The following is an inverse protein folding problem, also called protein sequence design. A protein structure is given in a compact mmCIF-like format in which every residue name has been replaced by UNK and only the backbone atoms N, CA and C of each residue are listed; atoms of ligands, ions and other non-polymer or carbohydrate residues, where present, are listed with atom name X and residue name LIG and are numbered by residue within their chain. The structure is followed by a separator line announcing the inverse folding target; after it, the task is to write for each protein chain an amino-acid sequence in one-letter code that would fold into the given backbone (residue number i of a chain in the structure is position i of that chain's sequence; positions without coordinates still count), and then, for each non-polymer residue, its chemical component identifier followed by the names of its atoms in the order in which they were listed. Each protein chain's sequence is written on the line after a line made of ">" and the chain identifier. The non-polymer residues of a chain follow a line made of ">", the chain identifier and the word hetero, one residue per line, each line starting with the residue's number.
data_IF_119476881579
#
_entry.id   IF_119476881579
#
_cell.length_a   1.000
_cell.length_b   1.000
_cell.length_c   1.000
_cell.angle_alpha   90.00
_cell.angle_beta   90.00
_cell.angle_gamma   90.00
#
_symmetry.space_group_name_H-M   'P 1'
#
loop_
_entity.id
_entity.type
_entity.pdbx_description
1 polymer ?
#
# COMPACT_ATOMS: atom_id res chain seq x y z
N UNK A 1 62.25 13.31 -39.58
CA UNK A 1 63.21 13.65 -38.69
C UNK A 1 63.38 12.61 -37.48
N UNK A 2 64.36 11.68 -37.40
CA UNK A 2 64.46 10.76 -36.43
C UNK A 2 65.21 11.42 -35.29
N UNK A 3 64.54 11.42 -33.86
CA UNK A 3 65.67 11.93 -33.05
C UNK A 3 65.79 10.95 -31.85
N UNK A 4 67.15 10.28 -31.99
CA UNK A 4 68.19 9.47 -30.61
C UNK A 4 67.13 8.61 -29.83
N UNK A 5 67.59 7.27 -30.89
CA UNK A 5 67.45 5.64 -29.57
C UNK A 5 68.63 5.51 -29.24
N UNK A 6 69.70 6.46 -28.90
CA UNK A 6 71.00 5.63 -28.74
C UNK A 6 71.81 5.82 -27.25
N UNK A 7 70.31 6.79 -26.60
CA UNK A 7 71.19 7.33 -25.42
C UNK A 7 70.71 6.21 -24.41
N UNK A 8 69.34 5.68 -24.37
CA UNK A 8 68.12 4.73 -23.75
C UNK A 8 68.98 3.69 -23.64
N UNK A 9 69.67 2.90 -24.72
CA UNK A 9 70.60 1.73 -24.76
C UNK A 9 71.72 1.65 -24.25
N UNK A 10 71.93 2.43 -23.33
CA UNK A 10 73.65 2.57 -22.35
C UNK A 10 73.32 2.16 -21.22
N UNK A 11 71.82 2.72 -21.04
CA UNK A 11 71.43 3.44 -19.13
C UNK A 11 71.26 1.44 -19.24
N UNK A 12 70.11 0.95 -19.89
CA UNK A 12 69.27 -0.75 -20.44
C UNK A 12 70.56 -1.28 -20.08
N UNK A 13 71.61 -1.20 -20.64
CA UNK A 13 72.76 -2.25 -20.32
C UNK A 13 74.05 -1.95 -19.29
N UNK A 14 73.79 -1.13 -18.47
CA UNK A 14 74.59 -0.86 -17.29
C UNK A 14 73.66 -1.00 -16.31
N UNK A 15 71.87 -1.25 -16.03
CA UNK A 15 71.09 -1.66 -15.22
C UNK A 15 71.14 -3.38 -15.29
N UNK A 16 71.26 -4.10 -16.70
CA UNK A 16 71.47 -4.99 -17.18
C UNK A 16 72.71 -5.90 -16.56
N UNK A 17 73.87 -5.09 -16.46
CA UNK A 17 75.07 -5.83 -15.55
C UNK A 17 74.59 -5.67 -14.03
N UNK A 18 74.42 -4.60 -13.58
CA UNK A 18 74.09 -4.82 -12.30
C UNK A 18 73.09 -5.78 -11.44
N UNK A 19 71.51 -5.44 -12.46
CA UNK A 19 71.11 -6.86 -12.23
C UNK A 19 71.51 -8.28 -12.13
N UNK A 20 72.42 -8.46 -13.38
CA UNK A 20 72.81 -9.73 -13.13
C UNK A 20 74.52 -10.20 -12.52
N UNK A 21 74.58 -9.01 -11.65
CA UNK A 21 76.14 -9.27 -10.19
C UNK A 21 75.61 -9.12 -9.05
N UNK A 22 73.95 -9.23 -9.07
CA UNK A 22 73.30 -9.13 -7.77
C UNK A 22 73.01 -9.98 -6.85
N UNK A 23 73.61 -10.13 -5.67
CA UNK A 23 73.51 -11.54 -4.70
C UNK A 23 72.81 -10.83 -3.76
N UNK A 24 71.93 -11.44 -3.58
CA UNK A 24 70.76 -10.83 -2.38
C UNK A 24 71.45 -11.69 -0.92
N UNK A 25 71.99 -13.06 -1.08
CA UNK A 25 72.03 -13.97 -0.34
C UNK A 25 73.45 -14.07 0.13
N UNK A 26 74.63 -13.26 0.08
CA UNK A 26 75.72 -13.21 0.29
C UNK A 26 76.26 -13.02 1.41
N UNK A 27 76.18 -14.37 2.06
CA UNK A 27 77.14 -14.38 3.22
C UNK A 27 77.25 -15.86 3.70
N UNK A 28 78.43 -15.86 4.88
CA UNK A 28 79.29 -16.52 5.35
C UNK A 28 78.60 -18.21 5.86
N UNK A 29 77.96 -19.00 5.00
CA UNK A 29 77.02 -20.22 4.24
C UNK A 29 77.94 -21.20 3.71
N UNK A 30 78.07 -22.30 4.52
CA UNK A 30 78.74 -23.70 3.33
C UNK A 30 77.85 -24.25 1.84
N UNK A 31 77.17 -22.74 1.44
CA UNK A 31 76.36 -23.03 0.32
C UNK A 31 77.13 -22.41 -1.07
N UNK A 32 77.30 -22.89 -1.83
CA UNK A 32 77.82 -22.78 -3.07
C UNK A 32 77.33 -21.35 -3.36
N UNK A 33 78.84 -20.30 -4.31
CA UNK A 33 78.44 -19.59 -4.80
C UNK A 33 77.08 -19.53 -6.07
N UNK A 34 76.99 -20.79 -6.62
CA UNK A 34 76.09 -21.12 -7.38
C UNK A 34 74.54 -21.34 -6.95
N UNK A 35 74.69 -21.39 -5.88
CA UNK A 35 72.91 -21.24 -5.24
C UNK A 35 72.62 -20.38 -4.83
N UNK A 36 73.41 -19.14 -4.38
CA UNK A 36 73.27 -18.27 -4.06
C UNK A 36 72.43 -17.17 -5.00
N UNK A 37 73.94 -17.10 -5.56
CA UNK A 37 72.84 -16.36 -7.49
C UNK A 37 71.63 -17.14 -8.28
N UNK A 38 71.58 -18.52 -7.89
CA UNK A 38 69.86 -19.14 -8.81
C UNK A 38 69.32 -18.64 -7.04
N UNK A 39 69.52 -18.42 -6.40
CA UNK A 39 68.17 -18.40 -5.03
C UNK A 39 67.92 -17.04 -5.53
N UNK A 40 69.25 -16.04 -5.33
CA UNK A 40 68.53 -14.22 -5.80
C UNK A 40 67.68 -14.11 -7.02
N UNK A 41 68.07 -14.52 -8.09
CA UNK A 41 67.37 -14.95 -9.17
C UNK A 41 65.74 -15.56 -9.36
N UNK A 42 65.78 -16.63 -8.42
CA UNK A 42 64.10 -17.54 -8.43
C UNK A 42 63.51 -15.96 -7.49
N UNK A 43 64.09 -15.49 -6.54
CA UNK A 43 63.41 -14.47 -5.52
C UNK A 43 62.78 -13.31 -6.69
N UNK A 44 63.99 -12.73 -7.00
CA UNK A 44 63.70 -11.28 -8.05
C UNK A 44 62.19 -12.10 -9.26
N UNK A 45 62.48 -13.52 -9.36
CA UNK A 45 61.16 -13.77 -10.69
C UNK A 45 59.97 -13.26 -9.90
N UNK A 46 60.03 -14.64 -8.20
CA UNK A 46 58.79 -14.70 -7.38
C UNK A 46 58.19 -13.02 -7.06
N UNK A 47 59.39 -12.43 -6.96
CA UNK A 47 58.82 -11.19 -6.76
C UNK A 47 58.20 -10.25 -7.83
N UNK A 48 58.68 -10.04 -8.59
CA UNK A 48 57.95 -9.99 -9.99
C UNK A 48 56.41 -10.15 -10.17
N UNK A 49 56.29 -11.54 -10.53
CA UNK A 49 55.20 -12.20 -9.96
C UNK A 49 54.48 -11.49 -9.49
N UNK A 50 54.67 -11.57 -7.95
CA UNK A 50 53.57 -10.97 -6.95
C UNK A 50 53.50 -9.94 -7.41
N UNK A 51 54.23 -8.62 -7.73
CA UNK A 51 54.08 -7.22 -8.22
C UNK A 51 53.12 -7.42 -9.29
N UNK A 52 53.23 -8.44 -9.98
CA UNK A 52 52.14 -8.40 -11.32
C UNK A 52 50.96 -8.46 -10.93
N UNK A 53 50.61 -9.42 -10.31
CA UNK A 53 49.82 -9.77 -9.53
C UNK A 53 48.64 -8.83 -8.40
N UNK A 54 49.41 -8.02 -8.09
CA UNK A 54 48.56 -6.97 -7.04
C UNK A 54 48.18 -5.63 -8.40
N UNK A 55 49.45 -5.66 -8.88
CA UNK A 55 48.83 -4.31 -10.29
C UNK A 55 48.18 -5.33 -10.98
N UNK A 56 47.29 -6.12 -11.53
CA UNK A 56 46.82 -6.96 -12.15
C UNK A 56 45.24 -6.77 -11.01
N UNK A 57 44.87 -7.39 -9.89
CA UNK A 57 44.27 -6.93 -8.86
C UNK A 57 43.60 -6.14 -8.72
N UNK A 58 44.56 -4.68 -9.05
CA UNK A 58 44.28 -3.34 -8.26
C UNK A 58 43.61 -2.63 -9.70
N UNK A 59 44.19 -2.87 -10.99
CA UNK A 59 43.52 -2.94 -12.12
C UNK A 59 42.17 -3.24 -12.37
N UNK A 60 42.03 -4.53 -11.33
CA UNK A 60 40.75 -5.24 -12.75
C UNK A 60 39.20 -5.05 -10.93
N UNK A 61 39.89 -4.74 -10.06
CA UNK A 61 39.05 -4.17 -9.06
C UNK A 61 38.39 -3.02 -9.69
N UNK A 62 36.93 -3.16 -9.55
CA UNK A 62 35.99 -2.31 -9.65
C UNK A 62 35.64 -1.42 -8.32
N UNK A 63 35.92 -0.35 -8.20
CA UNK A 63 35.25 0.51 -7.11
C UNK A 63 34.10 1.14 -7.11
N UNK A 64 33.05 0.65 -6.61
CA UNK A 64 31.63 1.29 -6.76
C UNK A 64 31.78 2.49 -5.45
N UNK A 65 31.15 3.80 -6.71
CA UNK A 65 31.04 4.77 -6.08
C UNK A 65 29.54 5.22 -5.91
N UNK A 66 28.71 5.82 -4.29
CA UNK A 66 27.62 6.30 -4.50
C UNK A 66 27.32 7.76 -4.92
N UNK A 67 26.26 7.76 -5.81
CA UNK A 67 25.70 8.92 -6.09
C UNK A 67 24.91 9.34 -5.02
N UNK A 68 24.70 10.51 -4.94
CA UNK A 68 23.27 11.17 -3.86
C UNK A 68 22.61 12.20 -4.68
N UNK A 69 21.63 11.98 -5.14
CA UNK A 69 20.66 12.78 -5.49
C UNK A 69 19.66 13.59 -4.89
N UNK A 70 19.62 14.56 -4.49
CA UNK A 70 18.68 15.48 -3.63
C UNK A 70 17.04 15.76 -4.32
N UNK A 71 16.31 15.75 -3.61
CA UNK A 71 14.93 15.59 -4.09
C UNK A 71 14.33 14.82 -5.33
N UNK A 72 14.79 13.81 -5.95
CA UNK A 72 14.35 13.56 -7.23
C UNK A 72 12.95 13.73 -7.52
N UNK A 73 13.21 14.12 -8.72
CA UNK A 73 11.33 13.60 -9.35
C UNK A 73 11.03 12.55 -9.40
N UNK A 74 9.84 12.30 -9.29
CA UNK A 74 9.07 10.59 -9.76
C UNK A 74 9.61 9.98 -10.51
N UNK A 75 9.60 10.65 -12.44
CA UNK A 75 10.40 10.14 -13.37
C UNK A 75 11.81 9.98 -13.38
N UNK A 76 13.02 10.43 -12.26
CA UNK A 76 14.01 10.26 -12.02
C UNK A 76 13.95 8.81 -11.31
N UNK A 77 13.11 9.01 -10.34
CA UNK A 77 13.16 7.57 -9.28
C UNK A 77 12.75 6.45 -10.68
N UNK A 78 11.64 6.36 -10.98
CA UNK A 78 11.43 5.94 -11.97
C UNK A 78 12.65 5.14 -12.63
N UNK A 79 12.88 5.61 -13.28
CA UNK A 79 14.22 5.87 -14.22
C UNK A 79 15.18 4.94 -13.49
N UNK A 80 15.54 5.43 -12.64
CA UNK A 80 16.66 5.21 -11.63
C UNK A 80 16.58 3.98 -11.45
N UNK A 81 15.45 3.48 -9.99
CA UNK A 81 14.84 2.47 -10.05
C UNK A 81 15.08 1.10 -10.73
N UNK A 82 14.52 1.37 -12.01
CA UNK A 82 14.64 -0.13 -13.65
C UNK A 82 16.30 0.05 -13.40
N UNK A 83 16.81 0.88 -13.53
CA UNK A 83 18.77 1.14 -13.55
C UNK A 83 18.85 0.31 -12.44
N UNK A 84 18.77 -0.17 -11.17
CA UNK A 84 19.32 0.01 -10.24
C UNK A 84 18.53 -0.48 -9.11
N UNK A 85 18.21 -1.71 -9.44
CA UNK A 85 16.88 -2.38 -8.84
C UNK A 85 17.77 -2.78 -7.30
N UNK A 86 18.60 -3.03 -7.17
CA UNK A 86 19.57 -3.81 -6.22
C UNK A 86 19.97 -2.94 -5.10
N UNK A 87 20.64 -1.81 -5.60
CA UNK A 87 21.37 -1.14 -5.31
C UNK A 87 20.98 0.60 -4.91
N UNK A 88 19.65 0.92 -5.50
CA UNK A 88 19.19 2.27 -5.37
C UNK A 88 18.66 2.37 -4.10
N UNK A 89 18.90 3.29 -3.13
CA UNK A 89 18.03 3.97 -1.96
C UNK A 89 17.18 4.92 -2.11
N UNK A 90 16.40 5.13 -1.67
CA UNK A 90 15.36 6.60 -1.29
C UNK A 90 14.65 6.53 -0.03
N UNK A 91 15.31 6.95 1.05
CA UNK A 91 14.86 7.32 2.00
C UNK A 91 13.56 8.78 1.82
N UNK A 92 12.60 8.51 2.29
CA UNK A 92 11.61 9.47 2.48
C UNK A 92 12.04 10.77 3.85
N UNK A 93 11.64 11.40 3.02
CA UNK A 93 12.02 13.00 4.13
C UNK A 93 10.91 13.10 5.57
N UNK A 94 9.70 12.75 4.78
CA UNK A 94 8.83 12.27 6.12
C UNK A 94 8.34 10.47 5.97
N UNK A 95 8.43 10.15 6.89
CA UNK A 95 7.87 8.14 7.26
C UNK A 95 6.23 8.42 6.98
N UNK A 96 5.28 9.19 7.25
CA UNK A 96 4.18 9.10 7.49
C UNK A 96 3.47 10.16 6.86
N UNK A 97 2.86 9.80 6.09
CA UNK A 97 1.82 11.05 5.56
C UNK A 97 -0.24 10.55 5.69
N UNK A 98 -0.37 11.82 6.09
CA UNK A 98 -2.19 11.56 6.28
C UNK A 98 -3.00 11.49 5.03
N UNK A 99 -3.69 10.04 4.88
CA UNK A 99 -4.54 9.75 3.61
C UNK A 99 -4.89 11.03 3.15
N UNK A 100 -5.66 12.00 3.87
CA UNK A 100 -6.04 12.96 3.46
C UNK A 100 -5.53 13.99 2.37
N UNK A 101 -4.74 14.03 2.25
CA UNK A 101 -3.31 14.28 1.83
C UNK A 101 -3.13 14.08 -0.06
N UNK A 102 -2.85 12.78 -0.10
CA UNK A 102 -3.64 11.96 -1.33
C UNK A 102 -4.67 11.37 -2.04
N UNK A 103 -5.71 11.03 -0.84
CA UNK A 103 -7.13 10.59 -1.03
C UNK A 103 -7.60 11.64 -1.52
N UNK A 104 -8.75 11.68 -2.31
CA UNK A 104 -10.09 11.93 -2.46
C UNK A 104 -10.94 10.98 -2.50
N UNK A 105 -11.94 11.05 -1.36
CA UNK A 105 -12.96 9.63 -1.70
C UNK A 105 -14.66 10.31 -1.58
N UNK A 106 -15.23 9.72 -2.29
CA UNK A 106 -17.28 10.56 -2.45
C UNK A 106 -18.07 9.67 -2.50
N UNK A 107 -18.52 9.38 -1.18
CA UNK A 107 -19.62 8.15 -1.19
C UNK A 107 -20.92 8.28 -1.41
N UNK A 108 -21.53 7.38 -2.14
CA UNK A 108 -22.82 7.61 -2.97
C UNK A 108 -23.69 6.78 -1.97
N UNK A 109 -24.02 7.59 -2.00
CA UNK A 109 -25.42 6.79 -1.33
C UNK A 109 -26.96 6.20 -2.03
N UNK A 110 -27.39 5.24 -1.63
CA UNK A 110 -28.94 4.75 -2.33
C UNK A 110 -29.64 5.77 -2.12
N UNK A 111 -30.25 5.79 -3.43
CA UNK A 111 -31.50 6.62 -4.12
C UNK A 111 -32.90 6.99 -2.98
N UNK A 112 -32.72 5.87 -2.63
CA UNK A 112 -34.11 5.79 -1.24
C UNK A 112 -33.76 6.67 -0.54
N UNK A 113 -32.00 7.20 0.51
CA UNK A 113 -32.09 8.33 0.94
C UNK A 113 -31.68 9.58 0.90
N UNK A 114 -32.31 9.31 -0.46
CA UNK A 114 -32.43 11.24 -0.87
C UNK A 114 -33.66 11.41 -1.63
N UNK A 115 -34.61 10.50 -1.48
CA UNK A 115 -35.77 10.54 -1.88
C UNK A 115 -37.30 11.01 -1.25
N UNK A 116 -38.41 11.29 -1.78
CA UNK A 116 -38.98 12.15 -0.84
C UNK A 116 -40.15 10.84 0.51
N UNK A 117 -39.72 9.88 -0.22
CA UNK A 117 -40.24 8.73 1.09
C UNK A 117 -39.55 8.54 2.40
N UNK A 118 -38.42 9.63 2.50
CA UNK A 118 -37.89 9.96 4.09
C UNK A 118 -37.70 11.18 4.51
N UNK A 119 -38.26 11.83 3.85
CA UNK A 119 -38.77 13.42 4.04
C UNK A 119 -39.63 13.72 5.04
N UNK A 120 -39.40 14.77 5.94
CA UNK A 120 -40.90 14.56 7.18
C UNK A 120 -41.81 15.42 6.65
N UNK A 121 -42.20 15.85 5.47
CA UNK A 121 -43.31 16.46 5.26
C UNK A 121 -44.74 14.88 4.66
N UNK A 122 -43.71 14.26 3.93
CA UNK A 122 -44.21 13.27 3.37
C UNK A 122 -44.75 12.50 4.51
N UNK A 123 -43.60 12.33 5.67
CA UNK A 123 -44.14 11.17 6.55
C UNK A 123 -44.82 12.04 7.41
N UNK A 124 -45.54 13.24 7.74
CA UNK A 124 -46.29 14.00 8.50
C UNK A 124 -47.83 13.67 7.69
N UNK A 125 -47.64 14.29 6.37
CA UNK A 125 -48.87 13.59 5.53
C UNK A 125 -49.52 12.24 5.70
N UNK A 126 -48.75 11.50 6.07
CA UNK A 126 -49.04 9.67 6.60
C UNK A 126 -50.08 9.70 8.30
N UNK A 127 -49.73 10.79 8.73
CA UNK A 127 -50.21 10.99 9.87
C UNK A 127 -51.19 11.96 9.78
N UNK A 128 -52.41 11.11 9.24
CA UNK A 128 -54.23 11.65 9.57
C UNK A 128 -54.64 11.24 10.99
N UNK A 129 -55.34 12.42 11.20
CA UNK A 129 -56.33 12.69 12.48
C UNK A 129 -56.80 11.65 13.04
N UNK A 130 -57.56 10.94 12.02
CA UNK A 130 -58.84 9.86 12.19
C UNK A 130 -57.97 8.91 11.72
N UNK A 131 -56.61 8.24 12.04
CA UNK A 131 -55.98 7.04 12.10
C UNK A 131 -56.89 6.17 13.11
N UNK A 132 -57.30 6.65 13.65
CA UNK A 132 -58.51 5.95 15.12
C UNK A 132 -59.70 4.90 13.80
N UNK A 133 -60.41 5.65 12.83
CA UNK A 133 -61.28 5.41 12.23
C UNK A 133 -60.84 3.90 11.03
N UNK A 134 -59.33 4.11 10.76
CA UNK A 134 -59.07 2.75 10.14
C UNK A 134 -59.23 1.55 10.70
N UNK A 135 -59.60 0.40 9.90
CA UNK A 135 -59.31 -0.89 10.42
C UNK A 135 -58.04 -0.99 11.00
N UNK A 136 -57.80 -2.27 12.27
CA UNK A 136 -56.17 -2.58 12.59
C UNK A 136 -55.53 -3.20 11.44
N UNK A 137 -55.74 -3.48 10.51
CA UNK A 137 -55.24 -4.71 9.57
C UNK A 137 -54.28 -3.53 7.91
N UNK A 138 -55.41 -2.07 8.33
CA UNK A 138 -54.66 -1.21 7.18
C UNK A 138 -53.38 -0.45 7.14
N UNK A 139 -52.46 -1.12 6.54
CA UNK A 139 -51.29 -0.19 6.68
C UNK A 139 -50.98 1.46 6.59
N UNK A 140 -52.32 2.09 6.31
CA UNK A 140 -52.06 3.31 6.70
C UNK A 140 -51.89 4.00 8.13
N UNK A 141 -52.33 2.69 8.81
CA UNK A 141 -52.13 2.90 10.33
C UNK A 141 -50.24 3.03 10.91
N UNK A 142 -49.68 2.11 9.95
CA UNK A 142 -48.39 1.73 10.49
C UNK A 142 -47.18 2.30 9.55
N UNK A 143 -47.71 3.22 8.19
CA UNK A 143 -47.14 3.91 7.05
C UNK A 143 -46.55 4.86 7.82
N UNK A 144 -46.59 5.45 8.46
CA UNK A 144 -45.79 6.61 9.08
C UNK A 144 -44.47 6.25 10.21
N UNK A 145 -44.77 5.42 10.59
CA UNK A 145 -43.82 4.60 11.46
C UNK A 145 -42.14 3.81 10.66
N UNK A 146 -43.28 3.23 9.56
CA UNK A 146 -41.90 2.51 8.30
C UNK A 146 -41.13 3.69 7.95
N UNK A 147 -42.05 4.87 7.39
CA UNK A 147 -41.56 5.72 6.70
C UNK A 147 -40.12 6.56 7.84
N UNK A 148 -41.09 6.63 9.03
CA UNK A 148 -39.77 7.00 10.19
C UNK A 148 -38.80 6.48 10.17
N UNK A 149 -38.73 4.72 10.10
CA UNK A 149 -37.85 3.61 10.32
C UNK A 149 -36.85 4.00 8.98
N UNK A 150 -37.22 3.90 7.61
CA UNK A 150 -36.55 3.87 6.48
C UNK A 150 -35.53 5.39 6.56
N UNK A 151 -36.41 6.78 7.05
CA UNK A 151 -35.67 7.95 7.47
C UNK A 151 -34.59 7.92 8.28
N UNK A 152 -34.45 7.35 9.65
CA UNK A 152 -33.59 6.85 10.26
C UNK A 152 -32.24 6.11 9.71
N UNK A 153 -32.97 4.98 9.52
CA UNK A 153 -31.83 4.04 8.77
C UNK A 153 -31.04 5.05 7.45
N UNK A 154 -31.33 5.80 7.36
CA UNK A 154 -30.97 6.90 5.79
C UNK A 154 -29.90 7.54 6.80
N UNK A 155 -30.34 8.28 7.74
CA UNK A 155 -29.21 8.64 8.64
C UNK A 155 -28.34 8.31 9.72
N UNK A 156 -28.58 7.41 9.82
CA UNK A 156 -27.53 6.47 10.70
C UNK A 156 -26.62 5.81 9.87
N UNK A 157 -27.11 5.04 8.82
CA UNK A 157 -25.94 4.41 7.89
C UNK A 157 -24.90 5.66 7.30
N UNK A 158 -25.81 6.71 6.55
CA UNK A 158 -24.90 7.86 6.33
C UNK A 158 -23.80 9.04 7.60
N UNK A 159 -24.21 8.77 8.45
CA UNK A 159 -23.22 9.30 9.80
C UNK A 159 -22.28 7.59 9.83
N UNK A 160 -22.76 6.78 9.95
CA UNK A 160 -21.79 5.64 9.68
C UNK A 160 -20.78 5.97 8.70
N UNK A 161 -21.15 6.10 7.77
CA UNK A 161 -19.87 6.19 6.47
C UNK A 161 -18.85 7.05 6.41
N UNK A 162 -19.62 8.88 6.90
CA UNK A 162 -19.15 9.94 7.48
C UNK A 162 -18.06 9.69 8.41
N UNK A 163 -18.46 8.87 9.76
CA UNK A 163 -17.55 8.55 10.83
C UNK A 163 -16.09 8.20 10.27
N UNK A 164 -16.56 6.87 9.28
CA UNK A 164 -15.50 5.57 9.18
C UNK A 164 -14.85 6.54 7.95
N UNK A 165 -15.30 7.22 7.48
CA UNK A 165 -14.44 7.78 6.41
C UNK A 165 -13.22 8.91 7.02
N UNK A 166 -13.78 9.75 7.91
CA UNK A 166 -13.02 10.96 8.46
C UNK A 166 -11.88 10.26 9.34
N UNK A 167 -12.68 8.89 9.73
CA UNK A 167 -11.64 8.19 10.90
C UNK A 167 -10.50 7.54 9.80
N UNK A 168 -10.53 7.12 8.55
CA UNK A 168 -9.74 6.56 7.49
C UNK A 168 -8.96 7.70 6.86
N UNK A 169 -9.58 9.31 6.72
CA UNK A 169 -8.63 10.21 5.94
C UNK A 169 -7.96 10.32 7.13
N UNK A 170 -7.59 10.37 8.31
CA UNK A 170 -7.03 10.65 9.80
C UNK A 170 -5.90 9.87 9.54
N UNK A 171 -5.75 8.36 9.40
CA UNK A 171 -5.05 7.49 9.17
C UNK A 171 -3.53 7.89 8.67
N UNK A 172 -2.77 7.55 8.92
CA UNK A 172 -1.22 7.70 8.10
C UNK A 172 -0.80 6.62 7.75
N UNK A 173 -0.18 6.64 6.14
CA UNK A 173 0.42 6.00 5.04
C UNK A 173 1.69 5.49 5.69
N UNK A 174 2.26 4.85 6.08
CA UNK A 174 3.79 4.76 6.78
C UNK A 174 4.52 3.93 5.56
N UNK A 175 5.68 4.64 5.71
CA UNK A 175 6.94 3.97 4.50
C UNK A 175 8.61 4.84 4.96
N UNK A 176 9.41 3.75 5.40
CA UNK A 176 10.77 4.78 5.13
C UNK A 176 11.10 4.90 4.10
N UNK A 177 11.31 4.45 2.97
CA UNK A 177 11.84 4.26 1.59
C UNK A 177 10.55 4.64 0.64
N UNK A 178 10.76 4.96 -0.79
CA UNK A 178 10.18 5.45 -1.63
C UNK A 178 9.24 4.11 -2.20
N UNK A 179 8.19 3.89 -2.50
CA UNK A 179 7.67 2.39 -2.95
C UNK A 179 7.24 3.42 -4.42
N UNK A 180 7.27 1.89 -5.40
CA UNK A 180 6.63 2.15 -6.64
C UNK A 180 5.73 2.68 -6.73
N UNK A 181 5.26 3.63 -7.61
CA UNK A 181 3.21 3.80 -7.79
C UNK A 181 2.36 2.34 -7.91
N UNK A 182 3.11 1.44 -8.73
CA UNK A 182 2.22 0.02 -8.59
C UNK A 182 1.99 -0.88 -7.30
N UNK A 183 3.06 -0.24 -6.33
CA UNK A 183 2.99 -0.99 -4.96
C UNK A 183 1.55 -0.08 -4.25
N UNK A 184 2.27 1.29 -4.21
CA UNK A 184 1.41 2.19 -3.77
C UNK A 184 -0.28 2.04 -3.81
N UNK A 185 -1.19 2.01 -5.23
CA UNK A 185 -2.17 1.74 -5.44
C UNK A 185 -2.41 0.35 -5.37
N UNK A 186 -1.87 -0.63 -5.72
CA UNK A 186 -2.18 -2.21 -4.92
C UNK A 186 -2.62 -1.64 -3.22
N UNK A 187 -1.39 -1.27 -2.44
CA UNK A 187 -1.94 -0.99 -0.84
C UNK A 187 -3.02 -0.27 -0.77
N UNK A 188 -3.39 1.24 -1.39
CA UNK A 188 -4.10 2.10 -1.23
C UNK A 188 -5.76 1.22 -1.28
N UNK A 189 -5.31 0.68 -2.77
CA UNK A 189 -6.43 0.14 -3.17
C UNK A 189 -7.59 -1.10 -2.41
N UNK A 190 -6.53 -1.53 -1.33
CA UNK A 190 -6.90 -2.40 -0.90
C UNK A 190 -7.44 -2.12 0.71
N UNK A 191 -6.50 -1.19 1.04
CA UNK A 191 -7.44 -0.49 2.12
C UNK A 191 -8.55 0.13 1.99
N UNK A 192 -8.80 0.64 0.94
CA UNK A 192 -10.39 1.48 0.23
C UNK A 192 -11.48 0.41 0.13
N UNK A 193 -10.89 -0.83 -0.11
CA UNK A 193 -12.22 -1.92 -0.32
C UNK A 193 -12.26 -2.42 1.25
N UNK A 194 -10.98 -2.60 1.73
CA UNK A 194 -11.20 -2.90 3.25
C UNK A 194 -12.12 -1.75 4.17
N UNK A 195 -12.27 -0.88 3.84
CA UNK A 195 -12.82 0.38 4.03
C UNK A 195 -14.50 0.75 3.88
N UNK A 196 -14.63 -0.12 2.35
CA UNK A 196 -15.88 -0.06 1.60
C UNK A 196 -16.72 -1.66 2.54
N UNK A 197 -15.60 -2.70 2.48
CA UNK A 197 -16.05 -3.95 3.02
C UNK A 197 -16.55 -4.26 4.23
N UNK A 198 -15.95 -3.27 5.12
CA UNK A 198 -16.11 -2.95 6.48
C UNK A 198 -17.95 -2.32 6.98
N UNK A 199 -17.88 -1.54 6.31
CA UNK A 199 -19.15 -0.09 5.93
C UNK A 199 -20.22 -1.42 5.29
N UNK A 200 -20.02 -2.20 4.47
CA UNK A 200 -20.90 -2.60 3.94
C UNK A 200 -21.53 -4.17 5.19
N UNK A 201 -20.83 -4.31 5.96
CA UNK A 201 -20.62 -5.69 6.60
C UNK A 201 -21.69 -4.71 8.06
N UNK A 202 -21.05 -3.31 8.52
CA UNK A 202 -22.11 -2.73 9.87
C UNK A 202 -23.45 -2.40 8.83
N UNK A 203 -23.40 -1.78 8.20
CA UNK A 203 -25.16 -1.20 7.72
C UNK A 203 -25.94 -2.75 7.55
N UNK A 204 -25.27 -3.80 7.24
CA UNK A 204 -25.80 -4.86 6.65
C UNK A 204 -26.40 -5.44 8.74
N UNK A 205 -25.49 -5.77 9.42
CA UNK A 205 -25.62 -5.77 10.96
C UNK A 205 -26.89 -5.12 11.14
N UNK A 206 -26.92 -3.93 10.54
CA UNK A 206 -27.48 -2.20 11.40
C UNK A 206 -29.43 -2.65 10.76
N UNK A 207 -29.58 -2.93 9.63
CA UNK A 207 -30.04 -3.96 8.76
C UNK A 207 -30.89 -4.75 9.43
N UNK A 208 -30.31 -5.97 9.63
CA UNK A 208 -30.80 -7.20 9.94
C UNK A 208 -30.87 -6.31 11.75
N UNK A 209 -29.93 -5.90 12.44
CA UNK A 209 -30.86 -5.69 13.51
C UNK A 209 -32.43 -4.89 13.60
N UNK A 210 -32.38 -4.29 12.67
CA UNK A 210 -34.00 -3.36 12.32
C UNK A 210 -34.86 -4.62 11.64
N UNK A 211 -34.20 -5.40 10.95
CA UNK A 211 -35.41 -6.61 10.43
C UNK A 211 -36.10 -7.00 11.57
N UNK A 212 -35.28 -7.99 12.84
CA UNK A 212 -35.21 -8.71 13.83
C UNK A 212 -36.63 -7.65 14.80
N UNK A 213 -36.45 -6.80 14.97
CA UNK A 213 -37.19 -5.39 15.36
C UNK A 213 -38.53 -5.34 15.57
N UNK A 214 -38.44 -5.18 13.62
CA UNK A 214 -39.76 -4.70 13.36
C UNK A 214 -40.59 -6.08 12.79
N UNK A 215 -39.96 -7.06 12.40
CA UNK A 215 -40.64 -8.57 12.00
C UNK A 215 -40.34 -9.44 12.86
N UNK A 216 -39.92 -9.72 13.93
CA UNK A 216 -39.41 -11.19 14.50
C UNK A 216 -40.18 -10.70 16.07
N UNK A 217 -40.71 -9.37 16.24
CA UNK A 217 -41.25 -8.38 17.81
C UNK A 217 -40.57 -8.93 18.99
N UNK A 218 -39.07 -8.38 19.16
CA UNK A 218 -38.31 -8.27 19.98
C UNK A 218 -38.96 -7.08 20.98
N UNK A 219 -39.47 -6.06 20.69
CA UNK A 219 -39.90 -5.44 20.93
C UNK A 219 -41.53 -4.99 20.54
N UNK A 220 -42.16 -4.96 21.94
CA UNK A 220 -43.66 -4.85 21.93
C UNK A 220 -43.85 -3.04 20.87
N UNK A 221 -44.55 -3.44 19.61
CA UNK A 221 -45.26 -2.42 19.22
C UNK A 221 -46.28 -2.11 19.70
N UNK A 222 -46.48 -0.53 19.97
CA UNK A 222 -47.61 0.65 20.58
C UNK A 222 -48.79 -0.07 19.92
N UNK A 223 -48.54 -0.38 18.54
CA UNK A 223 -49.93 -0.18 17.63
C UNK A 223 -50.51 -2.12 17.10
N UNK A 224 -50.20 -2.63 18.07
CA UNK A 224 -50.64 -4.17 18.31
C UNK A 224 -50.36 -4.77 16.98
N UNK A 225 -49.08 -4.13 16.21
CA UNK A 225 -48.85 -5.47 14.52
C UNK A 225 -48.68 -6.66 14.80
N UNK A 226 -48.02 -6.82 15.65
CA UNK A 226 -46.94 -7.89 16.52
C UNK A 226 -48.10 -9.44 16.50
N UNK A 227 -49.87 -9.33 16.55
CA UNK A 227 -50.23 -10.62 16.72
C UNK A 227 -51.60 -10.77 15.76
N UNK A 228 -51.55 -11.48 14.71
CA UNK A 228 -52.71 -12.42 14.03
C UNK A 228 -53.71 -13.01 14.57
N UNK A 229 -54.73 -12.25 15.15
CA UNK A 229 -55.91 -13.11 15.61
C UNK A 229 -56.28 -13.50 14.15
N UNK A 230 -56.51 -14.68 13.86
CA UNK A 230 -57.08 -15.82 12.46
C UNK A 230 -58.40 -15.72 13.03
N UNK A 231 -59.52 -14.82 12.11
CA UNK A 231 -60.62 -15.03 12.04
C UNK A 231 -60.55 -15.78 10.10
N UNK A 232 -61.03 -16.12 9.58
CA UNK A 232 -61.23 -16.80 8.75
C UNK A 232 -61.35 -15.39 7.91
N UNK A 233 -60.55 -15.55 6.45
CA UNK A 233 -60.44 -14.93 5.03
C UNK A 233 -59.69 -12.94 5.26
N UNK A 234 -58.86 -13.36 4.34
CA UNK A 234 -58.46 -12.38 3.74
C UNK A 234 -57.11 -11.58 3.81
N UNK A 235 -56.27 -12.11 3.01
CA UNK A 235 -55.02 -11.37 2.20
C UNK A 235 -54.36 -9.95 2.63
N UNK A 236 -53.51 -9.28 2.56
CA UNK A 236 -52.77 -8.62 2.00
C UNK A 236 -51.64 -7.78 3.16
N UNK A 237 -50.07 -8.26 3.07
CA UNK A 237 -48.74 -8.29 3.68
C UNK A 237 -47.90 -8.37 2.27
N UNK A 238 -48.48 -8.05 1.39
CA UNK A 238 -47.17 -7.97 -0.06
C UNK A 238 -46.44 -6.78 0.04
N UNK A 239 -47.00 -5.85 -0.32
CA UNK A 239 -45.71 -4.96 -0.43
C UNK A 239 -44.87 -4.05 0.21
N UNK A 240 -44.50 -4.39 0.91
CA UNK A 240 -43.40 -3.43 1.94
C UNK A 240 -41.96 -4.91 1.72
N UNK A 241 -42.72 -5.89 1.42
CA UNK A 241 -41.43 -7.04 1.19
C UNK A 241 -41.15 -6.85 -0.54
N UNK A 242 -41.49 -6.26 -0.96
CA UNK A 242 -41.04 -5.53 -2.47
C UNK A 242 -40.11 -4.97 -2.14
N UNK A 243 -40.29 -4.12 -1.42
CA UNK A 243 -39.04 -2.79 -1.38
C UNK A 243 -37.96 -3.36 -0.73
N UNK A 244 -38.37 -3.92 0.39
CA UNK A 244 -37.05 -4.30 1.13
C UNK A 244 -36.46 -5.83 0.27
N UNK A 245 -36.96 -6.68 -0.42
CA UNK A 245 -36.28 -7.47 -1.12
C UNK A 245 -35.66 -6.98 -2.35
N UNK A 246 -36.14 -5.72 -3.13
CA UNK A 246 -35.76 -5.17 -4.24
C UNK A 246 -34.14 -4.34 -3.41
N UNK A 247 -34.13 -3.97 -2.51
CA UNK A 247 -32.68 -3.63 -1.78
C UNK A 247 -31.73 -5.02 -1.42
N UNK A 248 -32.51 -6.01 -1.44
CA UNK A 248 -31.44 -7.73 -1.08
C UNK A 248 -31.23 -8.04 -2.76
N UNK A 249 -31.42 -7.57 -4.09
CA UNK A 249 -31.11 -7.95 -4.93
C UNK A 249 -30.59 -7.29 -6.07
N UNK A 250 -29.83 -6.06 -5.41
CA UNK A 250 -29.09 -4.78 -6.17
C UNK A 250 -28.26 -4.77 -5.49
N UNK A 251 -27.41 -5.40 -4.05
CA UNK A 251 -26.25 -5.45 -2.98
C UNK A 251 -25.57 -7.02 -3.64
#
# INVERSE_FOLDING_TARGET
>A
MKVATKRSTSRIKRLRNYVLKLNIYGDESDSTLIDQLLSTRIFLILLFILLILIIVYIILSVQTHSVTIQSPSESTFTQLSQQYPSTLSCPCSHTSVRHDRFLSLNPQYHPICTSLLINQSFISLLSSANVSEYPSEDYRKMATSHFQILALLCRTVRQMIDDSFSEFLLQHYTTSEVVSNETFNVQMNHLVEQLKTTNIANIKYTRDFLWLNVFYNAIYSGLKTNFYVKGSDGHLVIELLIALHKLQSQS
#
